data_IF_289919184972
#
_entry.id   IF_289919184972
#
_cell.length_a   1.000
_cell.length_b   1.000
_cell.length_c   1.000
_cell.angle_alpha   90.00
_cell.angle_beta   90.00
_cell.angle_gamma   90.00
#
_symmetry.space_group_name_H-M   'P 1'
#
loop_
_entity.id
_entity.type
_entity.pdbx_description
1 polymer ?
#
# COMPACT_ATOMS: atom_id res chain seq x y z
N UNK A 1 20.04 3.41 15.95
CA UNK A 1 18.77 4.03 15.64
C UNK A 1 17.79 3.21 15.27
N UNK A 2 18.32 3.00 13.85
CA UNK A 2 17.53 2.87 12.45
C UNK A 2 16.63 1.13 13.34
N UNK A 3 17.08 0.12 13.50
CA UNK A 3 16.74 -0.81 14.96
C UNK A 3 15.22 -0.46 15.38
N UNK A 4 15.71 0.73 16.08
CA UNK A 4 14.63 1.29 17.12
C UNK A 4 13.12 1.93 16.51
N UNK A 5 13.50 2.30 15.13
CA UNK A 5 12.46 2.48 14.35
C UNK A 5 11.90 1.62 13.54
N UNK A 6 12.45 0.73 13.03
CA UNK A 6 12.24 -0.41 12.40
C UNK A 6 10.59 -1.42 13.30
N UNK A 7 11.14 -1.68 14.63
CA UNK A 7 10.92 -2.09 15.72
C UNK A 7 9.64 -0.99 15.73
N UNK A 8 9.23 0.04 15.56
CA UNK A 8 8.24 1.14 16.51
C UNK A 8 7.60 0.62 14.73
N UNK A 9 7.80 1.17 13.44
CA UNK A 9 7.32 0.50 12.23
C UNK A 9 6.13 -0.75 12.35
N UNK A 10 7.04 -1.62 12.88
CA UNK A 10 6.46 -3.31 13.01
C UNK A 10 5.55 -3.17 13.41
N UNK A 11 5.49 -2.71 14.84
CA UNK A 11 4.43 -2.52 15.99
C UNK A 11 3.17 -2.27 15.28
N UNK A 12 3.12 -1.02 14.96
CA UNK A 12 2.13 -0.23 14.13
C UNK A 12 1.73 -1.21 13.01
N UNK A 13 2.58 -1.81 12.27
CA UNK A 13 1.59 -2.63 11.38
C UNK A 13 0.80 -4.12 12.20
N UNK A 14 1.19 -3.94 13.01
CA UNK A 14 1.07 -5.06 14.21
C UNK A 14 -0.67 -5.12 14.28
N UNK A 15 -0.71 -3.52 15.14
CA UNK A 15 -2.10 -2.94 15.60
C UNK A 15 -3.14 -2.32 14.56
N UNK A 16 -2.10 -1.53 13.60
CA UNK A 16 -3.40 -1.05 12.63
C UNK A 16 -3.39 -1.82 11.36
N UNK A 17 -2.49 -2.68 11.10
CA UNK A 17 -2.63 -3.10 10.06
C UNK A 17 -3.93 -4.63 9.53
N UNK A 18 -4.44 -4.21 8.49
CA UNK A 18 -5.71 -5.36 7.79
C UNK A 18 -4.36 -6.12 7.51
N UNK A 19 -5.04 -7.65 7.61
CA UNK A 19 -3.70 -8.88 7.20
C UNK A 19 -5.20 -8.77 5.87
N UNK A 20 -4.05 -9.40 4.53
CA UNK A 20 -4.00 -9.74 3.33
C UNK A 20 -3.30 -10.19 2.69
N UNK A 21 -3.06 -10.29 1.23
CA UNK A 21 -2.00 -11.04 0.28
C UNK A 21 -1.85 -10.13 -0.24
N UNK A 22 -0.26 -9.99 -0.97
CA UNK A 22 0.38 -9.66 -2.04
C UNK A 22 0.68 -10.54 -2.91
N UNK A 23 0.21 -10.58 -4.90
CA UNK A 23 0.51 -11.38 -5.60
C UNK A 23 1.48 -10.61 -6.09
N UNK A 24 2.55 -11.32 -6.55
CA UNK A 24 3.74 -11.00 -6.97
C UNK A 24 3.26 -11.13 -8.64
N UNK A 25 4.53 -10.78 -9.87
CA UNK A 25 4.22 -10.84 -11.13
C UNK A 25 3.89 -12.66 -11.23
N UNK A 26 5.16 -13.12 -10.75
CA UNK A 26 5.64 -14.62 -11.15
C UNK A 26 4.33 -15.80 -10.72
N UNK A 27 3.49 -15.02 -9.93
CA UNK A 27 2.32 -15.24 -9.09
C UNK A 27 2.61 -15.97 -7.59
N UNK A 28 3.50 -15.78 -6.78
CA UNK A 28 3.73 -16.13 -5.78
C UNK A 28 2.78 -15.00 -4.66
N UNK A 29 2.25 -15.70 -3.94
CA UNK A 29 1.26 -14.83 -2.79
C UNK A 29 2.52 -14.40 -1.42
N UNK A 30 2.39 -13.45 -0.89
CA UNK A 30 3.28 -13.10 0.62
C UNK A 30 1.82 -13.40 1.17
N UNK A 31 1.49 -13.49 2.05
CA UNK A 31 0.71 -13.02 3.81
C UNK A 31 1.03 -12.25 4.57
N UNK A 32 0.56 -10.64 4.35
CA UNK A 32 1.41 -9.52 4.94
C UNK A 32 -0.25 -8.67 5.50
N UNK A 33 0.49 -7.39 6.16
CA UNK A 33 -0.36 -6.66 6.42
C UNK A 33 -0.82 -5.12 5.86
N UNK A 34 -1.63 -4.75 5.82
CA UNK A 34 -1.85 -3.34 4.82
C UNK A 34 -2.00 -2.13 5.79
N UNK A 35 -1.87 -1.12 6.02
CA UNK A 35 -2.56 0.21 6.45
C UNK A 35 -2.98 0.92 5.36
N UNK A 36 -4.19 0.70 5.17
CA UNK A 36 -5.60 1.69 4.18
C UNK A 36 -4.88 3.31 4.22
N UNK A 37 -4.52 3.90 3.75
CA UNK A 37 -4.61 5.28 3.81
C UNK A 37 -5.96 6.11 3.54
N UNK A 38 -6.23 7.05 4.42
CA UNK A 38 -7.94 7.67 3.69
C UNK A 38 -7.51 8.29 2.64
N UNK A 39 -8.21 8.57 1.42
CA UNK A 39 -8.02 8.95 0.15
C UNK A 39 -8.62 10.06 0.64
N UNK A 40 -6.93 11.26 0.25
CA UNK A 40 -6.86 12.75 -0.23
C UNK A 40 -8.03 13.32 -0.86
N UNK A 41 -9.35 13.70 -0.14
CA UNK A 41 -10.46 13.89 -0.36
C UNK A 41 -10.10 15.51 -0.73
N UNK A 42 -9.70 15.76 -2.25
CA UNK A 42 -9.66 17.23 -2.32
C UNK A 42 -11.04 17.37 -3.31
N UNK A 43 -11.53 18.18 -2.52
CA UNK A 43 -12.78 18.83 -2.98
C UNK A 43 -12.84 19.74 -4.12
N UNK A 44 -14.11 20.21 -4.79
CA UNK A 44 -13.74 20.69 -5.79
C UNK A 44 -13.78 22.36 -6.67
N UNK A 45 -13.05 22.63 -7.46
CA UNK A 45 -13.01 23.88 -7.88
C UNK A 45 -13.42 24.03 -9.55
N UNK A 46 -14.86 25.08 -9.60
CA UNK A 46 -15.11 25.39 -10.95
C UNK A 46 -16.26 24.20 -12.01
N UNK A 47 -16.03 23.75 -12.63
CA UNK A 47 -17.05 23.13 -13.91
C UNK A 47 -15.74 21.81 -14.74
N UNK A 48 -14.58 21.29 -14.09
CA UNK A 48 -14.09 20.71 -14.69
C UNK A 48 -13.21 19.87 -13.21
N UNK A 49 -13.78 18.58 -12.83
CA UNK A 49 -12.88 17.69 -11.85
C UNK A 49 -12.89 16.70 -12.41
N UNK A 50 -11.33 15.69 -12.43
CA UNK A 50 -11.33 14.64 -12.76
C UNK A 50 -10.38 14.59 -11.49
N UNK A 51 -11.20 13.66 -10.24
CA UNK A 51 -10.52 13.44 -9.08
C UNK A 51 -10.59 11.87 -9.31
N UNK A 52 -9.64 10.99 -9.78
CA UNK A 52 -10.08 9.93 -9.29
C UNK A 52 -9.31 9.10 -7.84
N UNK A 53 -10.00 8.91 -7.52
CA UNK A 53 -10.10 8.78 -5.57
C UNK A 53 -9.36 7.29 -6.04
N UNK A 54 -7.70 7.71 -5.72
CA UNK A 54 -6.99 6.61 -5.75
C UNK A 54 -7.16 6.21 -4.14
N UNK A 55 -7.58 4.15 -4.38
CA UNK A 55 -6.99 3.97 -2.72
C UNK A 55 -5.60 3.61 -2.47
N UNK A 56 -5.01 4.07 -1.44
CA UNK A 56 -3.33 4.29 -0.63
C UNK A 56 -3.70 3.21 0.19
N UNK A 57 -2.13 2.53 0.23
CA UNK A 57 -1.93 1.28 0.98
C UNK A 57 -1.13 1.46 1.51
N UNK A 58 -0.12 1.21 2.19
CA UNK A 58 1.01 1.29 3.21
C UNK A 58 1.57 -0.44 3.34
N UNK A 59 1.85 -0.83 2.84
CA UNK A 59 3.11 -2.48 2.93
C UNK A 59 4.20 -2.44 3.51
N UNK A 60 4.89 -3.55 4.62
CA UNK A 60 6.25 -3.10 4.80
C UNK A 60 7.21 -3.56 3.91
N UNK A 61 8.39 -3.14 3.79
CA UNK A 61 9.33 -3.63 2.55
C UNK A 61 9.80 -4.42 2.51
N UNK A 62 9.94 -5.53 4.53
CA UNK A 62 10.59 -6.67 4.52
C UNK A 62 9.82 -7.73 4.16
N UNK A 63 8.32 -7.38 4.05
CA UNK A 63 7.14 -8.10 3.49
C UNK A 63 7.40 -8.48 2.12
N UNK A 64 6.89 -7.06 1.46
CA UNK A 64 7.24 -7.06 -0.11
C UNK A 64 8.55 -5.83 -0.37
N UNK A 65 9.53 -6.80 -0.93
CA UNK A 65 10.68 -6.49 -0.75
C UNK A 65 10.91 -5.34 -2.40
N UNK A 66 10.02 -5.79 -3.43
CA UNK A 66 10.55 -4.85 -4.38
C UNK A 66 8.63 -5.04 -5.18
N UNK A 67 8.09 -3.96 -4.80
CA UNK A 67 6.50 -4.09 -5.63
C UNK A 67 6.51 -3.45 -6.44
N UNK A 68 5.87 -3.81 -7.86
CA UNK A 68 5.55 -3.21 -9.27
C UNK A 68 4.52 -2.59 -9.33
N UNK A 69 4.12 -2.39 -10.44
CA UNK A 69 2.97 -1.41 -10.98
C UNK A 69 2.42 -3.09 -11.88
N UNK A 70 1.29 -3.00 -11.84
CA UNK A 70 0.46 -4.27 -12.13
C UNK A 70 0.49 -5.40 -11.10
N UNK A 71 1.39 -5.45 -10.39
CA UNK A 71 1.23 -6.23 -8.92
C UNK A 71 -0.27 -6.34 -8.86
N UNK A 72 -0.76 -7.37 -7.73
CA UNK A 72 -1.89 -7.18 -7.10
C UNK A 72 -1.97 -7.44 -5.65
N UNK A 73 -2.71 -7.22 -4.78
CA UNK A 73 -2.90 -7.48 -3.41
C UNK A 73 -4.22 -7.13 -3.27
N UNK A 74 -4.97 -8.54 -2.34
CA UNK A 74 -5.92 -8.26 -1.54
C UNK A 74 -5.88 -7.75 -0.13
N UNK A 75 -6.84 -6.97 -0.09
CA UNK A 75 -7.10 -6.50 1.72
C UNK A 75 -8.22 -6.86 1.73
N UNK A 76 -8.64 -6.92 2.95
CA UNK A 76 -10.29 -6.63 3.77
C UNK A 76 -11.58 -7.31 2.84
N UNK A 77 -10.54 -8.78 1.81
CA UNK A 77 -11.45 -9.40 0.50
C UNK A 77 -11.60 -9.10 -0.85
N UNK A 78 -11.38 -7.19 -0.89
CA UNK A 78 -11.39 -6.72 -2.21
C UNK A 78 -9.93 -6.57 -2.34
N UNK A 79 -9.53 -7.48 -4.11
CA UNK A 79 -8.71 -7.20 -4.64
C UNK A 79 -8.52 -5.82 -5.52
N UNK A 80 -7.18 -5.54 -5.62
CA UNK A 80 -6.37 -4.35 -6.65
C UNK A 80 -5.22 -4.38 -6.86
N UNK A 81 -5.05 -3.86 -8.33
CA UNK A 81 -4.13 -3.67 -9.20
C UNK A 81 -2.94 -2.57 -8.76
N UNK A 82 -1.72 -2.84 -8.24
CA UNK A 82 -0.88 -1.45 -8.36
C UNK A 82 -0.65 -0.68 -9.75
N UNK A 83 -1.11 0.79 -9.37
CA UNK A 83 -1.39 1.58 -10.36
C UNK A 83 -0.18 2.57 -10.32
N UNK A 84 0.77 2.73 -11.49
CA UNK A 84 2.42 3.12 -10.95
C UNK A 84 3.16 2.67 -10.37
N UNK A 85 4.20 3.63 -9.98
CA UNK A 85 5.41 3.14 -9.70
C UNK A 85 5.09 3.25 -7.94
N UNK A 86 5.28 2.26 -7.45
CA UNK A 86 5.22 2.33 -5.57
C UNK A 86 5.94 2.81 -4.86
N UNK A 87 5.98 4.31 -3.57
CA UNK A 87 6.75 5.44 -3.87
C UNK A 87 7.39 4.30 -1.86
N UNK A 88 8.79 4.45 -2.25
CA UNK A 88 9.25 4.17 -0.61
C UNK A 88 9.16 5.19 0.12
N UNK A 89 9.48 5.16 1.82
CA UNK A 89 9.59 6.31 2.82
C UNK A 89 10.76 6.41 2.75
N UNK A 90 11.15 7.27 3.30
CA UNK A 90 12.71 8.12 3.29
C UNK A 90 13.94 6.68 4.12
N UNK A 91 13.08 6.08 4.85
CA UNK A 91 13.73 4.73 5.66
C UNK A 91 13.35 3.47 4.81
N UNK A 92 13.08 3.19 3.92
CA UNK A 92 12.57 2.35 2.98
C UNK A 92 12.33 1.08 3.50
N UNK A 93 11.65 1.56 4.40
CA UNK A 93 10.68 0.44 5.64
C UNK A 93 9.27 -0.24 5.16
N UNK A 94 8.77 0.82 4.41
CA UNK A 94 7.63 1.29 3.93
C UNK A 94 7.42 1.63 2.76
N UNK A 95 6.34 0.58 1.86
CA UNK A 95 6.22 0.95 0.71
C UNK A 95 4.69 1.68 0.84
N UNK A 96 4.46 3.01 0.28
CA UNK A 96 2.59 3.29 -0.27
C UNK A 96 2.66 2.42 -1.63
N UNK A 97 1.41 1.94 -1.51
CA UNK A 97 0.71 1.67 -3.02
C UNK A 97 -0.45 2.14 -3.23
N UNK A 98 -0.53 2.50 -4.56
CA UNK A 98 -1.59 3.40 -5.20
C UNK A 98 -2.11 2.28 -5.99
N UNK A 99 -3.70 1.47 -5.80
CA UNK A 99 -4.66 0.78 -5.71
C UNK A 99 -5.68 1.16 -6.65
N UNK A 100 -6.14 0.25 -7.88
CA UNK A 100 -7.59 0.48 -8.50
C UNK A 100 -7.69 -0.96 -8.36
N UNK A 101 -9.44 -0.84 -8.08
CA UNK A 101 -10.09 -2.00 -7.69
C UNK A 101 -9.94 -2.85 -9.12
N UNK A 102 -10.13 -4.14 -9.05
CA UNK A 102 -10.08 -5.36 -10.11
C UNK A 102 -11.15 -5.89 -9.85
#
# INVERSE_FOLDING_TARGET
>A
MQVAFERAVSRLFARLGVPGTYRLADGREIATCFIAKIPDVVESFGDTRLVVAAHRFDVMARDVASPREGDRFTVAGQTYQVMGEPLADRDRLIWTLTGAPV
#
